data_IF_137825568536
#
_entry.id   IF_137825568536
#
_cell.length_a   1.000
_cell.length_b   1.000
_cell.length_c   1.000
_cell.angle_alpha   90.00
_cell.angle_beta   90.00
_cell.angle_gamma   90.00
#
_symmetry.space_group_name_H-M   'P 1'
#
loop_
_entity.id
_entity.type
_entity.pdbx_description
1 polymer ?
#
# COMPACT_ATOMS: atom_id res chain seq x y z
N UNK A 1 9.18 -13.69 7.44
CA UNK A 1 8.04 -12.81 8.21
C UNK A 1 7.36 -14.50 8.92
N UNK A 2 7.73 -14.84 9.92
CA UNK A 2 7.13 -15.95 10.67
C UNK A 2 5.61 -15.53 11.59
N UNK A 3 4.57 -15.71 10.93
CA UNK A 3 3.50 -15.80 11.37
C UNK A 3 3.57 -17.46 12.59
N UNK A 4 4.23 -16.38 13.17
CA UNK A 4 3.88 -18.15 14.38
C UNK A 4 2.68 -18.18 14.76
N UNK A 5 2.37 -19.52 14.89
CA UNK A 5 1.22 -20.66 15.24
C UNK A 5 0.24 -20.00 16.08
N UNK A 6 0.24 -19.17 16.86
CA UNK A 6 -0.64 -18.63 17.81
C UNK A 6 -1.52 -17.69 17.16
N UNK A 7 -2.50 -17.99 16.86
CA UNK A 7 -3.66 -16.84 16.15
C UNK A 7 -3.53 -15.62 16.95
N UNK A 8 -2.59 -14.73 16.15
CA UNK A 8 -2.84 -13.90 17.06
C UNK A 8 -3.40 -12.60 15.75
N UNK A 9 -4.73 -12.48 16.08
CA UNK A 9 -5.05 -11.37 15.41
C UNK A 9 -4.10 -9.93 15.61
N UNK A 10 -3.83 -8.77 14.32
CA UNK A 10 -3.30 -7.75 14.23
C UNK A 10 -4.37 -6.76 14.63
N UNK A 11 -3.50 -5.77 15.69
CA UNK A 11 -3.95 -4.54 15.97
C UNK A 11 -3.76 -3.65 14.64
N UNK A 12 -4.98 -3.10 14.34
CA UNK A 12 -4.78 -1.61 13.58
C UNK A 12 -3.42 -1.09 12.98
N UNK A 13 -2.61 -1.18 13.75
CA UNK A 13 -1.43 -0.01 14.21
C UNK A 13 -0.36 -1.49 13.55
N UNK A 14 -0.69 -2.82 13.93
CA UNK A 14 0.59 -3.70 13.22
C UNK A 14 -0.12 -3.92 11.77
N UNK A 15 -1.57 -3.79 11.26
CA UNK A 15 -1.77 -3.80 10.46
C UNK A 15 -0.98 -2.91 9.21
N UNK A 16 -1.03 -1.84 9.95
CA UNK A 16 -0.72 -0.32 9.01
C UNK A 16 0.93 -0.56 8.96
N UNK A 17 1.94 -1.25 10.28
CA UNK A 17 3.38 -1.48 9.71
C UNK A 17 2.98 -2.08 9.08
N UNK A 18 2.77 -2.92 9.11
CA UNK A 18 2.67 -4.36 7.74
C UNK A 18 2.09 -4.03 6.16
N UNK A 19 1.21 -3.22 6.17
CA UNK A 19 1.05 -2.26 5.07
C UNK A 19 2.71 -1.43 4.70
N UNK A 20 2.75 -0.58 5.66
CA UNK A 20 3.71 0.37 5.17
C UNK A 20 5.28 -0.22 5.38
N UNK A 21 5.45 -1.51 5.76
CA UNK A 21 6.88 -2.12 5.24
C UNK A 21 6.89 -2.40 3.58
N UNK A 22 6.01 -2.37 3.00
CA UNK A 22 5.54 -2.49 1.55
C UNK A 22 5.14 -1.21 0.76
N UNK A 23 5.13 0.07 1.63
CA UNK A 23 4.99 0.81 0.81
C UNK A 23 6.41 2.21 0.86
N UNK A 24 6.65 2.40 -0.08
CA UNK A 24 7.67 3.53 0.08
C UNK A 24 7.12 4.66 0.13
N UNK A 25 7.28 5.04 1.42
CA UNK A 25 6.76 6.50 1.50
C UNK A 25 7.61 7.71 1.84
N UNK A 26 7.96 8.51 1.92
CA UNK A 26 8.87 9.33 2.45
C UNK A 26 8.74 9.42 4.14
N UNK A 27 9.66 9.22 4.27
CA UNK A 27 10.10 8.77 6.23
C UNK A 27 9.07 10.15 6.67
N UNK A 28 9.04 11.29 6.66
CA UNK A 28 8.57 12.22 7.28
C UNK A 28 6.93 12.06 7.05
N UNK A 29 6.40 11.27 6.31
CA UNK A 29 4.86 11.39 5.90
C UNK A 29 4.61 10.06 7.25
N UNK A 30 5.42 8.85 7.13
CA UNK A 30 5.19 8.02 8.04
C UNK A 30 5.46 7.88 9.57
N UNK A 31 6.12 8.92 10.06
CA UNK A 31 6.55 9.83 11.72
C UNK A 31 5.24 10.70 11.82
N UNK A 32 4.51 11.33 11.11
CA UNK A 32 3.52 11.57 11.88
C UNK A 32 2.20 10.62 12.30
N UNK A 33 2.10 10.00 10.94
CA UNK A 33 1.16 9.24 10.44
C UNK A 33 1.02 7.59 12.07
N UNK A 34 1.86 7.27 12.15
CA UNK A 34 2.82 6.38 12.84
C UNK A 34 2.18 7.06 14.33
N UNK A 35 2.67 7.94 14.67
CA UNK A 35 2.83 9.30 16.20
C UNK A 35 0.80 8.79 16.84
N UNK A 36 0.30 8.93 15.50
CA UNK A 36 -1.39 8.87 15.69
C UNK A 36 -2.10 7.83 15.83
N UNK A 37 -1.41 6.85 15.19
CA UNK A 37 -2.26 5.16 14.90
C UNK A 37 -1.57 4.99 16.95
N UNK A 38 -0.53 5.30 16.98
CA UNK A 38 0.20 5.17 18.27
C UNK A 38 -0.36 5.34 19.58
N UNK A 39 -1.25 7.18 19.33
CA UNK A 39 -1.84 7.48 19.95
C UNK A 39 -3.13 7.00 20.33
N UNK A 40 -3.93 6.50 19.25
CA UNK A 40 -5.24 6.02 19.08
C UNK A 40 -4.94 4.02 19.37
N UNK A 41 -4.11 4.11 20.01
CA UNK A 41 -4.01 2.57 20.29
C UNK A 41 -4.21 1.86 21.00
N UNK A 42 -3.90 3.06 22.18
CA UNK A 42 -4.84 2.76 23.48
C UNK A 42 -6.42 3.05 23.38
N UNK A 43 -6.70 3.07 22.89
CA UNK A 43 -8.71 3.27 22.33
C UNK A 43 -8.96 2.22 21.56
N UNK A 44 -8.58 1.46 20.74
CA UNK A 44 -8.78 0.74 19.85
C UNK A 44 -8.18 -0.87 20.31
N UNK A 45 -7.62 -1.04 21.43
CA UNK A 45 -7.48 -2.69 21.60
C UNK A 45 -8.14 -3.74 21.28
N UNK A 46 -9.69 -3.72 21.10
CA UNK A 46 -10.78 -4.26 20.67
C UNK A 46 -10.65 -4.15 19.12
N UNK A 47 -9.93 -3.76 18.18
CA UNK A 47 -10.16 -3.60 17.06
C UNK A 47 -9.44 -4.72 16.58
N UNK A 48 -9.38 -5.50 16.25
CA UNK A 48 -8.60 -7.07 15.82
C UNK A 48 -8.67 -7.28 14.46
N UNK A 49 -7.63 -7.21 13.70
CA UNK A 49 -7.59 -7.59 11.97
C UNK A 49 -7.36 -9.19 11.94
N UNK A 50 -8.16 -10.26 11.29
CA UNK A 50 -8.01 -11.68 11.68
C UNK A 50 -6.96 -11.75 10.50
N UNK A 51 -5.73 -13.03 10.38
CA UNK A 51 -5.24 -13.54 9.34
C UNK A 51 -5.80 -13.59 7.93
N UNK A 52 -7.39 -14.10 7.89
CA UNK A 52 -7.95 -14.36 7.08
C UNK A 52 -8.45 -12.61 6.48
N UNK A 53 -8.46 -12.09 7.14
CA UNK A 53 -8.80 -10.78 6.64
C UNK A 53 -7.49 -9.70 5.80
N UNK A 54 -6.06 -10.38 6.58
CA UNK A 54 -5.18 -10.24 5.55
C UNK A 54 -4.79 -10.76 4.85
N UNK A 55 -5.05 -11.38 4.17
CA UNK A 55 -5.13 -12.87 3.25
C UNK A 55 -6.21 -11.94 1.79
N UNK A 56 -7.60 -11.95 2.50
CA UNK A 56 -8.22 -11.11 1.36
C UNK A 56 -7.70 -9.40 1.21
N UNK A 57 -6.42 -9.02 2.01
CA UNK A 57 -6.12 -8.03 1.69
C UNK A 57 -5.03 -8.26 0.69
N UNK A 58 -4.48 -8.72 0.44
CA UNK A 58 -3.16 -9.63 -0.07
C UNK A 58 -4.11 -9.99 -1.82
N UNK A 59 -4.97 -10.66 -1.31
CA UNK A 59 -6.03 -11.36 -2.57
C UNK A 59 -6.89 -10.05 -3.56
N UNK A 60 -7.19 -8.87 -2.99
CA UNK A 60 -7.07 -7.48 -3.53
C UNK A 60 -6.41 -6.71 -4.12
N UNK A 61 -5.10 -7.02 -3.79
CA UNK A 61 -3.81 -6.16 -4.16
C UNK A 61 -3.14 -7.31 -5.41
N UNK A 62 -3.50 -8.33 -5.96
CA UNK A 62 -3.37 -9.51 -6.86
C UNK A 62 -4.34 -9.44 -7.86
N UNK A 63 -6.01 -8.93 -7.53
CA UNK A 63 -6.63 -8.57 -8.37
C UNK A 63 -7.10 -7.30 -8.90
N UNK A 64 -6.29 -6.38 -8.69
CA UNK A 64 -5.73 -4.76 -8.63
C UNK A 64 -6.22 -4.11 -9.76
N UNK A 65 -6.12 -4.64 -11.26
CA UNK A 65 -6.97 -4.58 -12.62
C UNK A 65 -8.38 -4.61 -12.27
N UNK A 66 -8.74 -5.82 -12.21
CA UNK A 66 -10.30 -5.85 -11.85
C UNK A 66 -11.07 -5.25 -10.72
N UNK A 67 -10.17 -5.19 -9.75
CA UNK A 67 -10.88 -3.74 -8.71
C UNK A 67 -10.74 -2.66 -9.39
N UNK A 68 -9.96 -1.88 -9.96
CA UNK A 68 -9.60 -0.68 -10.51
C UNK A 68 -10.94 -0.41 -11.31
N UNK A 69 -11.31 -1.13 -12.05
CA UNK A 69 -12.04 -0.83 -13.16
C UNK A 69 -13.70 -1.04 -12.15
N UNK A 70 -13.82 -2.28 -11.67
CA UNK A 70 -15.14 -2.37 -11.04
C UNK A 70 -15.49 -0.92 -9.68
N UNK A 71 -14.12 -0.50 -9.24
CA UNK A 71 -14.26 0.88 -8.37
C UNK A 71 -15.06 1.97 -9.02
N UNK A 72 -14.33 2.28 -10.49
CA UNK A 72 -14.63 3.36 -11.29
C UNK A 72 -16.23 3.05 -11.90
N UNK A 73 -16.32 1.94 -11.77
CA UNK A 73 -17.97 1.82 -12.12
C UNK A 73 -18.84 1.92 -10.79
N UNK A 74 -18.54 1.85 -9.58
CA UNK A 74 -19.06 2.21 -8.40
C UNK A 74 -19.38 3.04 -8.23
N UNK A 75 -18.06 4.38 -8.50
CA UNK A 75 -17.96 5.97 -8.41
C UNK A 75 -18.18 6.70 -9.29
N UNK A 76 -18.96 6.50 -9.93
CA UNK A 76 -19.24 7.43 -11.46
C UNK A 76 -19.68 8.86 -10.65
N UNK A 77 -19.74 9.09 -9.98
CA UNK A 77 -19.53 10.43 -9.16
C UNK A 77 -17.86 11.39 -9.05
N UNK A 78 -17.15 10.56 -9.10
CA UNK A 78 -15.72 10.99 -9.35
C UNK A 78 -15.39 12.11 -7.94
N UNK A 79 -15.97 12.15 -6.97
CA UNK A 79 -15.21 13.40 -6.37
C UNK A 79 -14.46 12.35 -4.51
N UNK A 80 -15.27 11.30 -4.30
CA UNK A 80 -14.45 10.72 -2.65
C UNK A 80 -15.11 9.49 -2.84
N UNK A 81 -14.10 8.18 -2.26
CA UNK A 81 -14.85 7.00 -2.33
C UNK A 81 -15.55 6.79 -1.07
N UNK A 82 -16.25 6.00 -0.94
CA UNK A 82 -17.02 5.29 0.71
C UNK A 82 -16.99 4.00 0.48
N UNK A 83 -17.32 3.97 2.33
CA UNK A 83 -17.21 2.51 2.12
C UNK A 83 -17.57 1.49 1.52
N UNK A 84 -18.79 1.49 1.03
CA UNK A 84 -20.03 0.99 0.44
C UNK A 84 -19.63 0.62 -1.03
N UNK A 85 -18.97 1.71 -1.48
CA UNK A 85 -18.43 1.70 -3.13
C UNK A 85 -17.50 0.30 -2.99
N UNK A 86 -16.10 0.90 -2.58
CA UNK A 86 -15.40 0.03 -1.63
C UNK A 86 -15.77 -1.65 -1.68
N UNK A 87 -16.30 -1.37 -0.70
CA UNK A 87 -16.97 -2.89 -0.47
C UNK A 87 -17.79 -3.44 -1.81
N UNK A 88 -18.51 -2.64 -2.39
CA UNK A 88 -19.25 -2.86 -3.80
C UNK A 88 -18.43 -3.95 -4.84
N UNK A 89 -17.08 -2.74 -5.08
CA UNK A 89 -16.17 -3.38 -5.99
C UNK A 89 -15.15 -4.88 -5.18
N UNK A 90 -14.74 -4.41 -4.29
CA UNK A 90 -14.09 -5.67 -3.85
C UNK A 90 -14.75 -6.80 -3.79
N UNK A 91 -16.29 -6.94 -3.70
CA UNK A 91 -17.17 -8.09 -3.73
C UNK A 91 -17.19 -8.57 -5.32
N UNK A 92 -17.18 -7.32 -6.50
CA UNK A 92 -17.18 -7.33 -7.36
C UNK A 92 -16.07 -8.34 -8.15
N UNK A 93 -14.93 -7.51 -7.67
CA UNK A 93 -13.36 -8.35 -8.02
C UNK A 93 -12.78 -9.51 -7.51
N UNK A 94 -13.20 -9.46 -6.57
CA UNK A 94 -12.90 -10.74 -5.38
C UNK A 94 -13.24 -11.96 -4.77
N UNK A 95 -14.95 -11.57 -5.15
CA UNK A 95 -15.76 -12.58 -4.65
C UNK A 95 -16.22 -12.34 -2.91
N UNK A 96 -15.34 -11.92 -2.04
CA UNK A 96 -15.51 -11.62 -0.68
C UNK A 96 -15.84 -10.14 -0.45
N UNK A 97 -16.38 -9.99 1.09
CA UNK A 97 -16.25 -8.56 1.55
C UNK A 97 -15.21 -8.66 2.72
N UNK A 98 -14.69 -7.38 3.48
CA UNK A 98 -13.86 -7.11 4.55
C UNK A 98 -14.99 -7.29 5.96
N UNK A 99 -14.71 -6.98 6.78
CA UNK A 99 -15.25 -6.96 8.40
C UNK A 99 -15.23 -5.38 7.66
N UNK A 100 -16.30 -4.90 8.89
CA UNK A 100 -16.37 -3.27 8.58
C UNK A 100 -15.26 -2.60 9.50
N UNK A 101 -14.83 -3.09 10.28
CA UNK A 101 -13.83 -2.68 11.14
C UNK A 101 -12.23 -2.34 10.29
N UNK A 102 -12.35 -3.70 9.49
CA UNK A 102 -10.98 -3.81 8.81
C UNK A 102 -11.18 -2.51 7.14
N UNK A 103 -12.51 -2.19 6.64
CA UNK A 103 -12.64 -1.45 6.20
C UNK A 103 -12.29 -0.02 6.53
N UNK A 104 -12.86 0.37 7.66
CA UNK A 104 -12.44 1.67 8.17
C UNK A 104 -10.87 1.60 8.93
N UNK A 105 -10.03 0.28 8.87
CA UNK A 105 -8.27 0.46 9.12
C UNK A 105 -7.83 0.73 7.81
N UNK A 106 -8.26 0.11 6.99
CA UNK A 106 -7.73 0.41 5.44
C UNK A 106 -8.06 1.89 4.84
N UNK A 107 -8.87 2.23 5.33
CA UNK A 107 -9.30 3.66 5.08
C UNK A 107 -8.79 5.08 5.78
N UNK A 108 -8.22 4.27 6.79
CA UNK A 108 -7.37 5.01 7.79
C UNK A 108 -5.87 5.08 7.67
N UNK A 109 -5.37 3.85 6.50
CA UNK A 109 -4.40 3.84 6.46
C UNK A 109 -3.66 4.67 5.15
N UNK A 110 -4.54 5.01 4.11
CA UNK A 110 -4.72 5.02 3.13
C UNK A 110 -5.15 6.65 2.70
N UNK A 111 -5.67 7.46 4.01
CA UNK A 111 -5.98 8.65 4.04
C UNK A 111 -5.01 9.50 4.64
N UNK A 112 -4.43 10.95 3.78
CA UNK A 112 -3.48 11.38 3.88
C UNK A 112 -3.65 12.54 4.70
N UNK A 113 -4.91 13.12 4.64
CA UNK A 113 -5.46 14.61 5.22
C UNK A 113 -6.19 14.33 6.37
N UNK A 114 -6.20 13.22 6.57
CA UNK A 114 -7.24 12.84 8.41
C UNK A 114 -8.67 13.46 8.52
N UNK A 115 -9.15 13.87 7.23
CA UNK A 115 -10.24 14.02 7.06
C UNK A 115 -11.28 12.94 6.56
N UNK A 116 -10.26 11.93 6.50
CA UNK A 116 -11.42 10.78 6.40
C UNK A 116 -12.21 10.61 4.77
N UNK A 117 -10.88 11.84 4.10
CA UNK A 117 -11.63 11.88 2.68
C UNK A 117 -10.73 10.81 1.78
N UNK A 118 -10.90 10.14 0.68
CA UNK A 118 -9.74 9.40 0.08
C UNK A 118 -10.68 9.27 -1.67
N UNK A 119 -9.76 10.13 -2.82
CA UNK A 119 -10.06 9.77 -4.12
C UNK A 119 -9.88 8.82 -4.47
N UNK A 120 -10.78 8.10 -5.67
CA UNK A 120 -10.95 6.98 -6.34
C UNK A 120 -8.95 6.78 -6.40
N UNK A 121 -8.68 7.94 -7.25
CA UNK A 121 -7.89 7.67 -7.87
C UNK A 121 -5.84 7.64 -6.87
N UNK A 122 -6.49 8.51 -6.02
CA UNK A 122 -4.70 7.97 -4.88
C UNK A 122 -5.18 7.09 -4.13
N UNK A 123 -6.16 6.42 -3.72
CA UNK A 123 -6.30 4.91 -3.54
C UNK A 123 -5.85 3.93 -4.31
N UNK A 124 -6.51 4.26 -5.46
CA UNK A 124 -5.59 3.13 -6.61
C UNK A 124 -4.49 3.27 -6.73
N UNK A 125 -3.74 4.60 -6.57
CA UNK A 125 -2.26 4.67 -6.96
C UNK A 125 -1.63 4.22 -5.52
N UNK A 126 -2.22 4.14 -4.24
CA UNK A 126 -1.58 3.80 -3.84
C UNK A 126 -1.43 2.53 -3.31
N UNK A 127 -2.75 1.70 -3.67
CA UNK A 127 -2.47 0.48 -3.71
C UNK A 127 -1.72 -0.63 -4.55
N UNK A 128 -1.53 0.46 -6.05
CA UNK A 128 -0.11 0.35 -7.22
C UNK A 128 0.88 -0.19 -6.48
N UNK A 129 1.43 1.04 -5.59
CA UNK A 129 2.56 0.80 -5.06
C UNK A 129 3.03 -0.02 -3.71
N UNK A 130 1.56 -0.18 -3.42
CA UNK A 130 1.87 -1.35 -2.24
C UNK A 130 2.04 -2.86 -3.16
N UNK A 131 1.51 -3.06 -3.88
CA UNK A 131 1.34 -4.29 -5.23
C UNK A 131 2.75 -3.99 -5.80
N UNK A 132 3.10 -3.16 -6.22
CA UNK A 132 4.65 -3.01 -6.77
C UNK A 132 5.83 -3.38 -5.87
N UNK A 133 5.79 -2.80 -4.98
CA UNK A 133 7.13 -2.78 -3.85
C UNK A 133 6.51 -4.74 -3.07
N UNK A 134 5.84 -4.74 -2.61
CA UNK A 134 5.29 -6.12 -2.55
C UNK A 134 5.97 -7.43 -3.72
N UNK A 135 5.45 -6.75 -4.98
CA UNK A 135 5.83 -8.09 -6.03
C UNK A 135 7.53 -7.56 -6.48
N UNK A 136 8.24 -6.43 -6.13
CA UNK A 136 8.94 -6.31 -6.96
C UNK A 136 10.22 -5.45 -5.41
N UNK A 137 10.05 -6.81 -4.38
CA UNK A 137 11.55 -6.63 -3.37
C UNK A 137 12.92 -6.82 -4.07
N UNK A 138 12.87 -6.05 -4.72
CA UNK A 138 14.72 -5.73 -5.21
C UNK A 138 14.42 -4.93 -3.66
N UNK A 139 15.58 -5.61 -2.87
CA UNK A 139 15.87 -4.39 -1.62
C UNK A 139 16.93 -3.19 -2.47
N UNK A 140 15.58 -2.21 -2.21
CA UNK A 140 16.38 -0.95 -2.75
C UNK A 140 17.95 -1.01 -3.18
N UNK A 141 18.01 -1.41 -4.61
CA UNK A 141 19.57 -1.19 -4.62
C UNK A 141 20.10 0.36 -4.55
N UNK A 142 20.66 0.30 -3.52
CA UNK A 142 21.89 1.53 -3.25
C UNK A 142 22.57 1.37 -4.18
N UNK A 143 22.27 1.83 -5.27
CA UNK A 143 22.88 2.73 -6.57
C UNK A 143 23.25 4.02 -5.67
N UNK A 144 24.36 3.98 -4.88
CA UNK A 144 25.17 4.72 -4.44
C UNK A 144 25.23 6.26 -5.67
N UNK A 145 25.06 7.07 -5.31
CA UNK A 145 26.01 8.36 -5.88
C UNK A 145 27.18 7.37 -6.88
N UNK A 146 28.08 6.79 -6.16
CA UNK A 146 29.57 6.30 -6.92
C UNK A 146 28.91 5.27 -7.94
N UNK A 147 27.69 4.22 -8.07
CA UNK A 147 27.61 3.50 -8.92
C UNK A 147 26.75 4.17 -10.10
N UNK A 148 25.85 5.50 -10.24
CA UNK A 148 25.77 6.63 -11.17
C UNK A 148 26.97 7.15 -11.72
N UNK A 149 27.47 7.33 -10.88
CA UNK A 149 29.18 7.81 -11.28
C UNK A 149 29.62 6.86 -11.98
N UNK A 150 29.86 5.61 -11.75
CA UNK A 150 30.34 4.50 -12.53
C UNK A 150 29.76 4.46 -13.95
N UNK A 151 28.55 4.29 -13.84
CA UNK A 151 27.87 4.21 -15.37
C UNK A 151 28.12 5.27 -15.86
N UNK A 152 27.96 6.27 -15.77
CA UNK A 152 28.33 7.75 -16.66
C UNK A 152 29.51 7.83 -17.01
N UNK A 153 30.57 7.29 -16.28
CA UNK A 153 31.98 7.19 -16.92
C UNK A 153 32.58 6.12 -17.76
N UNK A 154 31.69 4.67 -17.32
CA UNK A 154 31.72 3.98 -18.17
C UNK A 154 31.14 3.98 -19.80
N UNK A 155 29.80 4.82 -19.77
CA UNK A 155 29.30 5.50 -20.81
C UNK A 155 30.04 6.17 -21.60
N UNK A 156 30.99 7.52 -21.05
CA UNK A 156 31.57 7.79 -21.67
C UNK A 156 32.75 7.46 -22.58
N UNK A 157 33.90 6.44 -21.66
CA UNK A 157 34.45 6.11 -22.30
C UNK A 157 34.22 4.98 -23.63
N UNK A 158 33.31 4.20 -23.51
CA UNK A 158 32.88 3.82 -24.83
C UNK A 158 32.13 4.09 -25.19
N UNK A 159 31.45 5.76 -25.41
CA UNK A 159 31.21 6.39 -26.92
C UNK A 159 32.65 7.68 -27.38
N UNK A 160 33.85 7.51 -26.13
CA UNK A 160 34.92 7.67 -27.05
C UNK A 160 35.58 6.75 -27.79
N UNK A 161 35.34 5.74 -27.21
CA UNK A 161 36.22 4.05 -28.23
C UNK A 161 35.62 4.06 -29.30
N UNK A 162 34.37 4.34 -29.42
CA UNK A 162 33.75 4.10 -30.87
C UNK A 162 34.27 5.15 -31.99
N UNK A 163 34.28 6.93 -31.00
CA UNK A 163 34.60 7.77 -32.13
C UNK A 163 36.03 7.62 -32.36
N UNK A 164 36.93 6.40 -32.69
CA UNK A 164 38.02 6.30 -33.00
C UNK A 164 38.20 4.76 -33.96
N UNK A 165 37.49 4.68 -34.33
CA UNK A 165 37.04 3.37 -35.38
C UNK A 165 36.63 4.48 -36.45
#
# INVERSE_FOLDING_TARGET
>A
MTFSTSKKDLTELEFAKMIYSYIYLPLHHQEQFFKRLEAKSHLNLLNRISFEEVCKFFTLLNNLNNFSYALHLCNLSNDLLTHAEFQRAVNASCGFKFQPNVVSSIFNVFSTDNNGKLSVNEFISMLQNCRQSFIFKEPAQSHTSLDNYKQCVRSKIIQSLSSFK
#
